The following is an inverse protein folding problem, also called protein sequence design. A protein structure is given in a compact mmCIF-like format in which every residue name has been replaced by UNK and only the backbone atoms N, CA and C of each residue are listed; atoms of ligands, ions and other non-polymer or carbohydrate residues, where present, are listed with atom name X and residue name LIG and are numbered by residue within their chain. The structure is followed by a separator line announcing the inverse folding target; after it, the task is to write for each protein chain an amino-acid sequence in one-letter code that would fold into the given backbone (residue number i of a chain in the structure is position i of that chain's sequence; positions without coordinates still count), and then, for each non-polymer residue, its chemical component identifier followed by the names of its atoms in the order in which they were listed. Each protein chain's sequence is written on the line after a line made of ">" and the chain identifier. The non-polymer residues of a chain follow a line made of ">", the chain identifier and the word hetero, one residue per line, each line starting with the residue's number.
data_IF_924211798655
#
_entry.id   IF_924211798655
#
_cell.length_a   1.000
_cell.length_b   1.000
_cell.length_c   1.000
_cell.angle_alpha   90.00
_cell.angle_beta   90.00
_cell.angle_gamma   90.00
#
_symmetry.space_group_name_H-M   'P 1'
#
loop_
_entity.id
_entity.type
_entity.pdbx_description
1 polymer ?
#
# COMPACT_ATOMS: atom_id res chain seq x y z
N UNK A 1 -23.31 -16.12 -31.86
CA UNK A 1 -22.15 -16.87 -31.09
C UNK A 1 -21.87 -17.32 -29.87
N UNK A 2 -21.38 -17.68 -29.35
CA UNK A 2 -21.69 -18.87 -27.36
C UNK A 2 -20.30 -17.76 -27.25
N UNK A 3 -20.41 -17.64 -25.79
CA UNK A 3 -19.56 -16.55 -24.98
C UNK A 3 -18.30 -17.10 -24.42
N UNK A 4 -18.24 -18.67 -24.17
CA UNK A 4 -17.76 -19.69 -23.92
C UNK A 4 -16.69 -19.99 -24.92
N UNK A 5 -15.56 -19.65 -25.62
CA UNK A 5 -14.98 -20.01 -27.06
C UNK A 5 -15.30 -21.96 -26.63
N UNK A 6 -15.03 -22.19 -28.07
CA UNK A 6 -15.61 -23.87 -28.44
C UNK A 6 -15.20 -24.42 -27.00
N UNK A 7 -15.95 -24.88 -26.29
CA UNK A 7 -15.31 -26.15 -25.69
C UNK A 7 -16.40 -27.29 -26.22
N UNK A 8 -15.30 -28.07 -26.49
CA UNK A 8 -14.83 -29.54 -26.72
C UNK A 8 -15.90 -30.35 -25.96
N UNK A 9 -17.24 -30.47 -26.25
CA UNK A 9 -17.63 -31.40 -25.53
C UNK A 9 -17.75 -32.77 -25.61
N UNK A 10 -16.60 -33.56 -25.27
CA UNK A 10 -16.93 -35.05 -24.99
C UNK A 10 -17.95 -35.68 -24.60
N UNK A 11 -18.43 -36.51 -25.50
CA UNK A 11 -19.72 -36.62 -24.69
C UNK A 11 -19.39 -38.13 -24.67
N UNK A 12 -19.83 -38.17 -23.19
CA UNK A 12 -19.57 -39.83 -22.74
C UNK A 12 -20.61 -40.26 -22.53
N UNK A 13 -20.90 -41.56 -23.50
CA UNK A 13 -21.93 -41.98 -23.25
C UNK A 13 -21.88 -43.54 -21.95
N UNK A 14 -23.03 -43.20 -21.45
CA UNK A 14 -22.78 -44.57 -19.91
C UNK A 14 -23.06 -45.48 -20.71
N UNK A 15 -22.37 -46.81 -19.95
CA UNK A 15 -22.45 -47.94 -19.84
C UNK A 15 -24.13 -48.24 -19.79
N UNK A 16 -24.40 -49.12 -20.91
CA UNK A 16 -25.35 -49.93 -21.40
C UNK A 16 -25.98 -50.68 -20.15
N UNK A 17 -26.91 -50.62 -19.18
CA UNK A 17 -26.95 -50.98 -17.89
C UNK A 17 -29.04 -51.00 -17.80
N UNK A 18 -29.58 -51.77 -18.64
CA UNK A 18 -31.13 -52.01 -18.74
C UNK A 18 -31.64 -51.09 -19.16
N UNK A 19 -32.75 -51.49 -20.05
CA UNK A 19 -34.22 -50.31 -20.38
C UNK A 19 -34.96 -50.59 -19.55
N UNK A 20 -35.15 -49.21 -19.08
CA UNK A 20 -36.87 -48.90 -19.02
C UNK A 20 -37.25 -48.25 -19.35
N UNK A 21 -38.42 -48.23 -20.11
CA UNK A 21 -39.38 -47.30 -20.96
C UNK A 21 -39.99 -46.23 -20.33
N UNK A 22 -39.05 -45.33 -20.78
CA UNK A 22 -39.15 -43.97 -20.36
C UNK A 22 -38.87 -42.70 -21.59
N UNK A 23 -40.16 -42.26 -21.86
CA UNK A 23 -40.25 -41.22 -22.92
C UNK A 23 -38.83 -40.39 -22.96
N UNK A 24 -37.97 -40.37 -23.61
CA UNK A 24 -36.65 -39.63 -23.82
C UNK A 24 -36.94 -38.62 -24.29
N UNK A 25 -37.17 -37.50 -23.39
CA UNK A 25 -37.35 -36.46 -23.68
C UNK A 25 -35.92 -35.71 -24.57
N UNK A 26 -36.04 -35.92 -25.88
CA UNK A 26 -34.98 -35.09 -26.71
C UNK A 26 -34.55 -33.99 -26.53
N UNK A 27 -35.08 -33.18 -25.21
CA UNK A 27 -33.83 -32.08 -24.59
C UNK A 27 -32.58 -32.10 -24.24
N UNK A 28 -32.51 -33.19 -23.85
CA UNK A 28 -31.10 -33.45 -22.77
C UNK A 28 -29.69 -34.00 -23.60
N UNK A 29 -30.02 -34.21 -25.06
CA UNK A 29 -28.91 -34.77 -26.02
C UNK A 29 -28.04 -33.94 -25.86
N UNK A 30 -28.30 -32.44 -25.60
CA UNK A 30 -26.87 -31.43 -25.78
C UNK A 30 -27.21 -30.81 -24.02
N UNK A 31 -25.96 -31.47 -23.28
CA UNK A 31 -26.07 -31.50 -22.01
C UNK A 31 -26.32 -29.74 -21.29
N UNK A 32 -26.27 -29.82 -19.98
CA UNK A 32 -27.05 -28.66 -19.55
C UNK A 32 -26.14 -27.02 -20.28
N UNK A 33 -25.49 -27.57 -20.62
CA UNK A 33 -24.60 -26.05 -21.34
C UNK A 33 -24.99 -25.60 -22.56
N UNK A 34 -25.53 -26.06 -23.38
CA UNK A 34 -26.02 -25.96 -24.83
C UNK A 34 -26.88 -24.73 -24.79
N UNK A 35 -27.77 -24.43 -24.18
CA UNK A 35 -28.57 -23.12 -24.17
C UNK A 35 -28.56 -21.81 -23.54
N UNK A 36 -26.72 -22.04 -22.71
CA UNK A 36 -26.65 -20.37 -22.02
C UNK A 36 -26.36 -19.16 -22.89
N UNK A 37 -27.67 -17.90 -22.74
CA UNK A 37 -27.00 -16.92 -23.46
C UNK A 37 -26.13 -16.11 -22.58
N UNK A 38 -25.43 -15.30 -22.69
CA UNK A 38 -24.27 -14.69 -22.10
C UNK A 38 -24.68 -13.69 -21.44
N UNK A 39 -24.95 -13.85 -20.03
CA UNK A 39 -25.58 -13.08 -19.27
C UNK A 39 -24.61 -12.30 -18.30
N UNK A 40 -23.85 -11.63 -18.88
CA UNK A 40 -23.18 -10.48 -18.20
C UNK A 40 -22.56 -9.47 -19.32
N UNK A 41 -23.53 -8.78 -20.65
CA UNK A 41 -22.88 -7.70 -21.67
C UNK A 41 -23.66 -6.22 -20.49
N UNK A 42 -24.26 -6.22 -19.48
CA UNK A 42 -24.56 -4.61 -18.99
C UNK A 42 -23.81 -4.49 -17.92
N UNK A 43 -23.38 -5.56 -17.63
CA UNK A 43 -22.22 -5.32 -16.00
C UNK A 43 -21.35 -5.34 -16.70
N UNK A 44 -20.81 -6.01 -17.79
CA UNK A 44 -19.59 -5.50 -18.45
C UNK A 44 -19.17 -4.02 -18.77
N UNK A 45 -20.40 -3.64 -19.77
CA UNK A 45 -20.51 -2.41 -19.91
C UNK A 45 -20.24 -1.32 -18.48
N UNK A 46 -21.09 -1.74 -17.43
CA UNK A 46 -21.03 -1.02 -16.44
C UNK A 46 -20.02 -1.08 -15.69
N UNK A 47 -19.03 -2.18 -15.83
CA UNK A 47 -17.53 -2.16 -15.10
C UNK A 47 -16.31 -1.78 -15.82
N UNK A 48 -16.63 -1.50 -17.21
CA UNK A 48 -15.80 -0.65 -18.51
C UNK A 48 -16.20 0.84 -17.40
N UNK A 49 -17.34 1.55 -17.76
CA UNK A 49 -17.45 2.62 -17.55
C UNK A 49 -17.01 2.83 -15.83
N UNK A 50 -16.68 2.24 -15.19
CA UNK A 50 -16.75 2.46 -13.85
C UNK A 50 -15.11 2.39 -14.18
N UNK A 51 -14.21 1.58 -14.65
CA UNK A 51 -12.94 1.63 -14.78
C UNK A 51 -12.34 2.85 -15.34
N UNK A 52 -13.30 3.29 -16.64
CA UNK A 52 -12.32 4.36 -17.52
C UNK A 52 -13.00 5.99 -16.06
N UNK A 53 -13.99 5.74 -15.66
CA UNK A 53 -14.43 6.88 -14.23
C UNK A 53 -13.14 6.86 -13.29
N UNK A 54 -12.32 5.47 -12.90
CA UNK A 54 -11.63 5.51 -12.07
C UNK A 54 -10.19 6.02 -12.80
N UNK A 55 -9.99 5.83 -13.84
CA UNK A 55 -9.01 6.35 -14.74
C UNK A 55 -8.72 7.82 -14.90
N UNK A 56 -9.92 8.32 -15.07
CA UNK A 56 -10.56 9.39 -15.24
C UNK A 56 -10.01 10.13 -14.09
N UNK A 57 -10.58 9.69 -12.71
CA UNK A 57 -9.93 10.57 -11.50
C UNK A 57 -8.80 10.63 -11.15
N UNK A 58 -7.81 9.82 -11.17
CA UNK A 58 -6.37 9.57 -11.02
C UNK A 58 -5.70 10.64 -12.14
N UNK A 59 -6.00 10.06 -13.51
CA UNK A 59 -5.79 11.23 -14.70
C UNK A 59 -5.75 12.94 -13.80
N UNK A 60 -6.79 13.30 -13.29
CA UNK A 60 -6.89 14.48 -12.57
C UNK A 60 -6.40 14.71 -11.17
N UNK A 61 -6.05 13.51 -10.34
CA UNK A 61 -5.25 13.50 -9.51
C UNK A 61 -4.19 13.92 -9.89
N UNK A 62 -3.20 13.14 -10.57
CA UNK A 62 -2.03 13.53 -11.17
C UNK A 62 -1.69 14.52 -11.62
N UNK A 63 -2.45 15.27 -12.61
CA UNK A 63 -2.08 16.67 -13.30
C UNK A 63 -2.65 17.77 -12.33
N UNK A 64 -3.72 17.78 -11.47
CA UNK A 64 -3.77 19.03 -10.57
C UNK A 64 -3.08 18.55 -8.97
N UNK A 65 -2.80 17.65 -8.79
CA UNK A 65 -2.34 17.32 -7.74
C UNK A 65 -0.94 17.55 -7.39
N UNK A 66 -0.22 17.15 -6.59
CA UNK A 66 1.56 17.27 -6.09
C UNK A 66 1.73 15.34 -5.73
N UNK A 67 2.17 14.82 -6.60
CA UNK A 67 2.16 13.21 -6.67
C UNK A 67 3.42 13.27 -5.73
N UNK A 68 4.54 14.20 -5.39
CA UNK A 68 6.03 14.14 -5.06
C UNK A 68 5.46 14.30 -3.41
N UNK A 69 4.32 15.33 -2.90
CA UNK A 69 3.82 14.87 -1.79
C UNK A 69 3.70 13.46 -1.01
N UNK A 70 3.01 12.46 -1.84
CA UNK A 70 3.03 11.39 -1.50
C UNK A 70 4.27 10.69 -1.38
N UNK A 71 4.95 10.52 -2.14
CA UNK A 71 6.06 9.63 -2.41
C UNK A 71 7.67 10.35 -1.60
N UNK A 72 7.24 11.59 -1.28
CA UNK A 72 8.84 12.23 -0.56
C UNK A 72 8.41 12.77 1.15
N UNK A 73 7.41 13.05 1.41
CA UNK A 73 6.67 12.86 2.46
C UNK A 73 6.69 14.56 2.96
N UNK A 74 6.32 15.14 3.96
CA UNK A 74 6.18 16.64 4.25
C UNK A 74 6.95 17.12 5.50
N UNK A 75 7.04 17.80 5.70
CA UNK A 75 7.74 18.49 7.42
C UNK A 75 6.57 18.70 8.08
N UNK A 76 7.13 19.16 9.28
CA UNK A 76 6.26 19.90 10.30
C UNK A 76 6.12 21.69 9.42
N UNK A 77 6.45 21.64 8.51
CA UNK A 77 6.72 23.44 8.61
C UNK A 77 5.76 23.73 6.37
N UNK A 78 5.59 22.17 6.45
CA UNK A 78 5.26 22.47 5.08
C UNK A 78 6.37 22.04 3.91
N UNK A 79 7.74 21.79 3.89
CA UNK A 79 7.90 22.12 3.22
C UNK A 79 7.96 20.05 2.44
N UNK A 80 8.13 19.70 1.26
CA UNK A 80 8.34 18.24 0.25
C UNK A 80 9.79 17.93 0.90
N UNK A 81 10.01 17.16 1.15
CA UNK A 81 11.82 16.38 1.10
C UNK A 81 12.09 16.18 -0.51
N UNK A 82 13.52 16.38 -0.50
CA UNK A 82 13.66 16.17 -1.60
C UNK A 82 13.42 16.88 -2.47
N UNK A 83 13.03 18.35 -2.65
CA UNK A 83 12.47 19.00 -3.61
C UNK A 83 13.01 20.48 -3.43
N UNK A 84 12.87 21.03 -4.00
CA UNK A 84 12.82 22.61 -4.32
C UNK A 84 11.99 23.52 -3.79
N UNK A 85 11.56 23.79 -2.37
CA UNK A 85 10.35 24.50 -1.41
C UNK A 85 10.51 26.21 -2.13
N UNK A 86 9.66 26.43 -3.05
CA UNK A 86 9.13 27.66 -3.51
C UNK A 86 8.91 28.05 -2.32
N UNK A 87 9.06 29.67 -1.41
CA UNK A 87 8.24 30.22 -0.51
C UNK A 87 6.84 30.78 -1.12
N UNK A 88 6.08 29.90 -2.05
CA UNK A 88 4.83 30.24 -2.08
C UNK A 88 4.22 30.08 -1.03
N UNK A 89 3.83 31.62 -0.90
CA UNK A 89 2.35 32.34 0.14
C UNK A 89 1.51 31.85 0.13
N UNK A 90 0.78 30.68 -0.45
CA UNK A 90 0.27 29.60 -0.63
C UNK A 90 0.76 28.34 0.10
N UNK A 91 0.54 28.73 1.62
CA UNK A 91 0.29 28.11 2.40
C UNK A 91 -0.77 26.84 2.10
N UNK A 92 -1.00 26.07 1.20
CA UNK A 92 -2.21 25.29 1.09
C UNK A 92 -2.03 24.38 2.23
N UNK A 93 -2.98 24.74 3.46
CA UNK A 93 -3.07 23.95 5.03
C UNK A 93 -1.57 24.17 5.50
N UNK A 94 -1.12 24.66 6.89
CA UNK A 94 -0.47 25.05 7.65
C UNK A 94 -1.13 23.27 8.13
N UNK A 95 0.04 22.40 8.86
CA UNK A 95 -0.90 20.77 9.05
C UNK A 95 -1.14 20.74 10.42
N UNK A 96 -1.89 21.89 10.97
CA UNK A 96 -2.96 22.15 11.92
C UNK A 96 -4.44 21.18 11.16
N UNK A 97 -4.29 21.23 9.70
CA UNK A 97 -5.87 20.94 9.09
C UNK A 97 -6.00 19.85 9.25
N UNK A 98 -4.78 18.61 9.49
CA UNK A 98 -4.60 17.06 9.29
C UNK A 98 -5.15 16.83 11.22
N UNK A 99 -5.34 17.41 11.71
CA UNK A 99 -5.11 17.35 13.46
C UNK A 99 -6.75 16.96 13.41
N UNK A 100 -7.70 16.71 12.49
CA UNK A 100 -9.24 16.18 12.59
C UNK A 100 -9.28 14.91 12.82
N UNK A 101 -8.20 14.41 13.32
CA UNK A 101 -8.22 13.06 14.03
C UNK A 101 -7.64 12.77 15.38
N UNK A 102 -8.77 13.13 16.27
CA UNK A 102 -8.22 12.81 17.33
C UNK A 102 -7.53 11.71 18.52
N UNK A 103 -6.87 10.88 17.87
CA UNK A 103 -6.60 9.08 18.20
C UNK A 103 -4.62 9.75 18.89
N UNK A 104 -3.91 11.03 18.34
CA UNK A 104 -2.88 10.70 18.86
C UNK A 104 -2.64 11.94 19.90
N UNK A 105 -3.08 11.72 20.95
CA UNK A 105 -2.47 12.65 22.22
C UNK A 105 -1.43 13.40 21.89
N UNK A 106 -1.67 14.52 23.10
CA UNK A 106 -0.96 15.67 22.89
C UNK A 106 0.71 16.14 23.03
N UNK A 107 1.52 15.21 21.91
CA UNK A 107 2.66 15.51 22.19
C UNK A 107 2.94 15.75 20.15
N UNK A 108 3.29 17.41 20.14
CA UNK A 108 3.58 17.80 19.07
C UNK A 108 4.75 17.01 18.31
N UNK A 109 4.71 15.78 17.88
CA UNK A 109 6.09 15.32 16.98
C UNK A 109 6.35 16.05 16.19
N UNK A 110 7.48 16.69 16.15
CA UNK A 110 8.12 17.46 14.98
C UNK A 110 8.64 16.20 13.98
N UNK A 111 8.12 16.79 12.80
CA UNK A 111 9.08 15.78 11.33
C UNK A 111 9.54 16.91 10.95
N UNK A 112 10.90 16.26 10.42
CA UNK A 112 11.54 17.59 9.61
C UNK A 112 12.39 16.26 8.22
N UNK A 113 12.07 17.22 7.36
CA UNK A 113 13.42 16.34 6.33
C UNK A 113 14.70 16.25 6.87
N UNK A 114 15.20 15.23 6.81
CA UNK A 114 16.95 15.02 6.86
C UNK A 114 17.22 13.96 5.43
N UNK A 115 18.54 14.06 5.51
CA UNK A 115 18.88 13.76 4.11
C UNK A 115 19.30 12.15 4.32
N UNK A 116 19.56 11.61 5.57
CA UNK A 116 19.68 10.38 6.43
C UNK A 116 18.95 10.12 7.79
N UNK A 117 18.56 8.98 7.81
CA UNK A 117 18.40 8.62 9.00
C UNK A 117 18.83 8.54 10.49
N UNK A 118 18.70 8.56 12.13
CA UNK A 118 19.30 8.08 12.61
C UNK A 118 19.99 6.87 12.86
N UNK A 119 21.20 6.67 12.59
CA UNK A 119 21.71 5.07 13.35
C UNK A 119 22.54 4.80 14.23
N UNK A 120 22.05 6.31 15.16
CA UNK A 120 22.75 6.07 16.61
C UNK A 120 21.05 6.56 17.87
N UNK A 121 21.42 5.87 18.61
CA UNK A 121 20.68 6.47 19.81
C UNK A 121 20.84 7.79 20.42
N UNK A 122 20.33 8.92 20.49
CA UNK A 122 20.09 9.72 20.95
C UNK A 122 19.20 10.47 22.18
N UNK A 123 20.17 10.09 23.11
CA UNK A 123 19.24 10.16 24.30
C UNK A 123 19.28 11.18 25.04
N UNK A 124 20.23 12.53 24.82
CA UNK A 124 19.97 13.56 25.25
C UNK A 124 20.20 14.50 24.07
N UNK A 125 19.97 15.80 24.76
CA UNK A 125 19.96 17.12 23.84
C UNK A 125 21.31 17.92 23.25
N UNK A 126 22.02 17.15 23.70
CA UNK A 126 23.67 17.13 23.54
C UNK A 126 24.37 15.97 22.85
N UNK A 127 23.59 15.19 22.53
CA UNK A 127 23.85 13.79 21.44
C UNK A 127 23.79 14.27 20.11
N UNK A 128 22.51 14.93 20.03
CA UNK A 128 22.22 15.31 18.58
C UNK A 128 22.86 16.73 18.31
N UNK A 129 23.31 17.60 19.12
CA UNK A 129 24.30 18.42 18.80
C UNK A 129 25.74 18.27 17.86
N UNK A 130 25.62 16.93 18.67
CA UNK A 130 26.97 16.00 18.28
C UNK A 130 27.10 15.53 17.20
N UNK A 131 26.09 14.91 16.92
CA UNK A 131 24.97 14.06 15.58
C UNK A 131 25.24 14.87 14.44
N UNK A 132 24.67 16.27 14.74
CA UNK A 132 24.62 16.98 13.64
C UNK A 132 26.37 17.38 13.71
N UNK A 133 27.42 17.93 14.10
CA UNK A 133 28.77 17.79 13.53
C UNK A 133 29.34 16.64 13.09
N UNK A 134 28.93 15.65 13.29
CA UNK A 134 29.29 14.24 12.71
C UNK A 134 28.90 13.99 11.57
N UNK A 135 27.78 13.85 11.79
CA UNK A 135 27.28 13.47 10.00
C UNK A 135 26.38 14.87 8.98
N UNK A 136 26.90 15.67 9.95
CA UNK A 136 26.12 16.75 9.07
C UNK A 136 24.13 16.87 8.84
N UNK A 137 24.02 16.26 9.66
CA UNK A 137 22.75 15.94 9.53
C UNK A 137 21.81 16.51 10.62
N UNK A 138 20.56 17.43 10.39
CA UNK A 138 20.15 18.34 11.27
C UNK A 138 18.87 18.18 11.47
N UNK A 139 18.37 17.28 12.68
CA UNK A 139 17.52 17.26 13.38
C UNK A 139 16.05 17.93 13.93
N UNK A 140 16.33 19.02 13.81
CA UNK A 140 15.95 20.01 14.15
C UNK A 140 15.52 21.31 13.36
N UNK A 141 15.05 22.14 13.05
CA UNK A 141 14.35 22.79 12.33
C UNK A 141 15.60 23.50 11.71
N UNK A 142 15.66 24.00 10.22
CA UNK A 142 16.39 24.12 9.25
C UNK A 142 17.31 25.64 9.71
N UNK A 143 16.39 26.26 10.66
CA UNK A 143 16.80 27.85 11.27
C UNK A 143 18.09 27.41 12.86
N UNK A 144 17.82 26.91 13.30
CA UNK A 144 19.00 25.89 14.59
C UNK A 144 19.90 25.44 13.92
N UNK A 145 20.99 25.76 14.56
CA UNK A 145 22.31 25.15 14.82
C UNK A 145 22.85 24.41 16.24
N UNK A 146 22.01 24.86 16.97
CA UNK A 146 21.98 23.99 18.71
C UNK A 146 20.28 23.29 19.03
N UNK A 147 20.79 21.96 19.88
CA UNK A 147 19.61 21.58 20.40
C UNK A 147 19.00 22.53 21.48
N UNK A 148 17.63 22.88 21.24
CA UNK A 148 16.52 23.66 21.78
C UNK A 148 15.33 22.94 22.57
N UNK A 149 15.17 22.98 23.59
CA UNK A 149 14.40 21.93 24.39
C UNK A 149 12.88 22.42 24.53
N UNK A 150 12.38 22.43 22.67
CA UNK A 150 10.85 22.58 22.54
C UNK A 150 10.68 21.51 21.20
N UNK A 151 9.51 21.30 21.83
CA UNK A 151 9.29 20.26 20.71
C UNK A 151 8.50 20.76 19.29
N UNK A 152 8.60 21.74 18.96
CA UNK A 152 7.76 22.53 18.19
C UNK A 152 9.54 22.45 17.10
N UNK A 153 10.44 22.64 17.39
CA UNK A 153 11.85 23.11 17.20
C UNK A 153 12.73 22.29 16.92
N UNK A 154 12.82 21.25 18.17
CA UNK A 154 13.61 19.83 18.02
C UNK A 154 12.74 18.92 18.37
N UNK A 155 13.01 17.56 18.19
CA UNK A 155 12.64 16.22 18.89
C UNK A 155 12.93 15.72 20.34
N UNK A 156 12.22 15.52 20.73
CA UNK A 156 12.13 15.03 22.16
C UNK A 156 13.20 13.83 22.36
N UNK A 157 14.31 14.33 23.30
CA UNK A 157 14.90 12.30 22.93
C UNK A 157 13.89 11.58 24.50
N UNK A 158 14.33 10.25 24.34
CA UNK A 158 15.51 9.64 23.68
C UNK A 158 14.57 9.38 21.94
N UNK A 159 16.29 9.21 20.56
CA UNK A 159 15.72 9.30 19.36
C UNK A 159 16.13 7.58 19.43
N UNK A 160 15.26 6.22 18.92
CA UNK A 160 16.05 5.54 18.67
C UNK A 160 16.25 5.00 17.32
N UNK A 161 17.14 3.92 16.85
CA UNK A 161 17.71 3.85 15.48
C UNK A 161 16.72 3.51 14.58
N UNK A 162 16.75 4.69 13.58
CA UNK A 162 15.70 4.55 12.59
C UNK A 162 16.48 3.84 10.89
N UNK A 163 15.54 2.87 10.05
CA UNK A 163 16.24 3.08 8.99
C UNK A 163 15.17 3.76 7.69
N UNK A 164 16.15 3.73 6.66
CA UNK A 164 15.15 4.51 5.73
C UNK A 164 14.13 3.31 5.08
N UNK A 165 12.83 3.52 4.77
CA UNK A 165 11.69 2.91 4.31
C UNK A 165 10.72 3.76 3.53
N UNK A 166 10.72 3.64 2.05
CA UNK A 166 10.00 5.02 1.65
C UNK A 166 10.33 6.27 1.64
N UNK A 167 11.79 6.56 1.64
CA UNK A 167 12.03 8.11 1.79
C UNK A 167 11.28 8.89 3.64
N UNK A 168 11.30 7.35 4.04
CA UNK A 168 10.92 7.97 5.35
C UNK A 168 11.94 7.25 6.64
N UNK A 169 11.63 7.79 8.17
CA UNK A 169 12.71 7.08 8.83
C UNK A 169 11.76 6.38 9.63
N UNK A 170 11.59 4.93 9.51
CA UNK A 170 11.42 4.53 10.98
C UNK A 170 11.86 3.93 11.89
N UNK A 171 11.16 3.23 12.60
CA UNK A 171 12.38 2.67 13.81
C UNK A 171 12.51 1.00 13.53
N UNK A 172 13.69 1.09 13.41
CA UNK A 172 14.60 -0.71 13.04
C UNK A 172 13.72 -1.59 13.48
N UNK A 173 13.14 -1.70 14.85
CA UNK A 173 12.29 -2.60 15.33
C UNK A 173 10.98 -3.02 14.78
N UNK A 174 10.46 -1.74 14.43
CA UNK A 174 9.10 -2.09 13.07
C UNK A 174 9.10 -2.56 12.24
N UNK A 175 10.41 -2.22 11.81
CA UNK A 175 10.28 -2.86 9.85
C UNK A 175 11.26 -3.91 10.58
N UNK A 176 11.32 -4.67 11.14
CA UNK A 176 12.27 -5.79 11.69
C UNK A 176 10.87 -7.20 12.29
N UNK A 177 9.96 -6.41 12.50
CA UNK A 177 8.83 -7.05 12.85
C UNK A 177 7.82 -7.07 11.67
N UNK A 178 8.00 -6.47 11.16
CA UNK A 178 6.90 -5.96 10.05
C UNK A 178 7.63 -7.28 8.60
N UNK A 179 9.04 -7.17 8.43
CA UNK A 179 9.62 -8.39 7.68
C UNK A 179 9.66 -9.78 8.14
N UNK A 180 9.46 -10.07 9.70
CA UNK A 180 9.48 -11.75 10.45
C UNK A 180 7.94 -11.61 9.71
N UNK A 181 6.98 -10.76 9.83
CA UNK A 181 5.48 -11.46 9.24
C UNK A 181 5.32 -11.51 8.36
N UNK A 182 5.97 -10.81 7.73
CA UNK A 182 6.20 -10.93 5.99
C UNK A 182 6.87 -12.48 5.79
N UNK A 183 7.45 -12.82 6.28
CA UNK A 183 8.15 -13.91 6.27
C UNK A 183 7.49 -15.45 6.72
N UNK A 184 6.71 -14.68 7.44
CA UNK A 184 5.89 -15.62 8.34
C UNK A 184 4.39 -16.07 7.35
N UNK A 185 3.75 -14.80 6.89
CA UNK A 185 2.84 -15.02 5.52
C UNK A 185 3.26 -15.85 4.60
N UNK A 186 4.33 -15.31 4.57
CA UNK A 186 5.24 -16.62 2.45
C UNK A 186 5.13 -17.93 3.18
N UNK A 187 5.83 -17.84 4.21
CA UNK A 187 6.15 -19.19 4.86
C UNK A 187 4.67 -20.21 4.84
N UNK A 188 3.62 -19.67 5.26
CA UNK A 188 2.54 -20.08 5.22
C UNK A 188 1.61 -20.40 4.02
N UNK A 189 1.94 -18.99 2.99
CA UNK A 189 1.53 -19.64 1.73
C UNK A 189 2.37 -20.94 0.76
N UNK A 190 3.85 -20.84 1.23
CA UNK A 190 4.37 -22.19 0.50
C UNK A 190 4.14 -23.35 1.11
N UNK A 191 3.68 -23.40 2.60
CA UNK A 191 3.38 -24.55 2.97
C UNK A 191 1.90 -24.64 2.49
N UNK A 192 1.25 -24.25 2.61
CA UNK A 192 -0.20 -24.34 1.38
C UNK A 192 -0.45 -24.85 0.01
N UNK A 193 0.91 -24.18 -0.71
CA UNK A 193 1.46 -24.82 -1.99
C UNK A 193 1.62 -26.48 -2.16
N UNK A 194 2.56 -26.20 -0.75
CA UNK A 194 3.22 -27.69 -0.63
C UNK A 194 1.91 -28.92 -0.63
N UNK A 195 1.12 -28.40 -0.10
CA UNK A 195 -0.11 -30.03 0.21
C UNK A 195 -0.44 -30.24 -0.60
N UNK A 196 -0.25 -29.56 -2.23
CA UNK A 196 -0.78 -30.43 -3.30
C UNK A 196 -0.32 -31.60 -3.96
N UNK A 197 0.67 -31.71 -3.49
CA UNK A 197 1.07 -33.48 -4.21
C UNK A 197 0.41 -34.60 -3.79
N UNK A 198 -0.48 -35.00 -4.16
CA UNK A 198 -0.67 -36.39 -4.15
C UNK A 198 0.58 -37.40 -4.19
N UNK A 199 1.00 -38.14 -3.24
CA UNK A 199 1.54 -39.06 -2.98
C UNK A 199 1.57 -40.01 -4.14
N UNK A 200 1.89 -40.64 -5.09
CA UNK A 200 1.58 -42.01 -5.44
C UNK A 200 2.40 -43.13 -5.12
N UNK A 201 0.87 -43.61 -4.19
CA UNK A 201 1.15 -45.04 -3.75
C UNK A 201 -0.55 -45.88 -4.35
#
# INVERSE_FOLDING_TARGET
>A
MPCCGKVWVTKVKPLDGQKKDEKEDTSLDDGPLTDRSCTDVLFLIILVLYLAGMVYVAYIGINKGDPYKMIYGVDSWGNICNQRNFTSTRRILPPRLIQGLPVLDESIYISTCVSGCPNDTLVDGSAIDEYRNTSGINLCRYDTLSYVSDNQICPTPPITKHVSVFNRCIPEVLVNLAGTMARSFTSVLSSVTVGGDISKV
#
